data_IF_059413467526
#
_entry.id   IF_059413467526
#
_cell.length_a   1.000
_cell.length_b   1.000
_cell.length_c   1.000
_cell.angle_alpha   90.00
_cell.angle_beta   90.00
_cell.angle_gamma   90.00
#
_symmetry.space_group_name_H-M   'P 1'
#
loop_
_entity.id
_entity.type
_entity.pdbx_description
1 polymer ?
#
# COMPACT_ATOMS: atom_id res chain seq x y z
N UNK A 1 16.57 -64.04 19.73
CA UNK A 1 17.19 -64.04 21.35
C UNK A 1 18.45 -63.80 20.67
N UNK A 2 19.09 -62.74 21.32
CA UNK A 2 20.21 -61.64 21.15
C UNK A 2 21.72 -62.13 20.46
N UNK A 3 22.70 -61.65 19.82
CA UNK A 3 23.56 -60.83 19.58
C UNK A 3 24.24 -60.46 18.64
N UNK A 4 24.67 -58.95 18.61
CA UNK A 4 25.87 -58.32 18.17
C UNK A 4 26.83 -57.89 18.83
N UNK A 5 27.82 -57.34 18.85
CA UNK A 5 29.06 -57.13 17.29
C UNK A 5 30.60 -57.60 17.90
N UNK A 6 31.35 -57.30 16.23
CA UNK A 6 32.57 -56.91 16.81
C UNK A 6 33.19 -56.23 16.05
N UNK A 7 33.72 -54.91 16.42
CA UNK A 7 35.01 -54.38 15.08
C UNK A 7 35.84 -54.68 14.42
N UNK A 8 36.37 -54.42 13.61
CA UNK A 8 37.89 -54.36 12.99
C UNK A 8 38.39 -52.64 11.89
N UNK A 9 39.46 -52.29 12.89
CA UNK A 9 40.41 -51.40 12.65
C UNK A 9 41.54 -51.17 11.79
N UNK A 10 42.47 -50.18 11.71
CA UNK A 10 43.31 -49.95 11.37
C UNK A 10 43.62 -49.45 9.28
N UNK A 11 44.62 -48.86 8.79
CA UNK A 11 45.18 -47.67 9.64
C UNK A 11 46.04 -46.49 8.19
N UNK A 12 46.27 -45.89 9.14
CA UNK A 12 46.49 -44.42 8.35
C UNK A 12 48.32 -44.58 7.52
N UNK A 13 48.40 -43.84 6.98
CA UNK A 13 50.09 -43.44 6.22
C UNK A 13 49.62 -42.17 6.17
N UNK A 14 50.98 -41.14 6.64
CA UNK A 14 51.40 -39.45 6.49
C UNK A 14 52.49 -40.13 5.73
N UNK A 15 52.39 -38.43 4.52
CA UNK A 15 54.01 -38.15 4.23
C UNK A 15 53.73 -36.84 4.20
N UNK A 16 54.98 -36.08 5.15
CA UNK A 16 55.20 -34.72 5.53
C UNK A 16 56.88 -34.84 4.81
N UNK A 17 57.67 -33.30 4.17
CA UNK A 17 58.37 -33.16 3.59
C UNK A 17 58.44 -31.66 3.42
N UNK A 18 59.87 -31.21 4.54
CA UNK A 18 59.94 -29.74 4.89
C UNK A 18 60.74 -29.28 3.72
N UNK A 19 60.68 -28.08 3.81
CA UNK A 19 62.12 -27.11 3.12
C UNK A 19 63.17 -27.09 2.24
N UNK A 20 63.90 -25.55 2.24
CA UNK A 20 63.80 -24.06 2.77
C UNK A 20 64.54 -23.51 1.41
N UNK A 21 64.01 -21.88 1.92
CA UNK A 21 64.84 -21.12 1.55
C UNK A 21 65.94 -20.38 0.52
N UNK A 22 65.43 -19.01 -0.13
CA UNK A 22 65.46 -17.95 -1.03
C UNK A 22 64.99 -16.69 -1.94
N UNK A 23 65.23 -15.52 -0.92
CA UNK A 23 64.84 -14.58 -1.49
C UNK A 23 64.99 -13.75 -2.58
N UNK A 24 63.93 -12.93 -2.88
CA UNK A 24 63.91 -11.41 -3.36
C UNK A 24 63.61 -10.91 -5.00
N UNK A 25 61.97 -10.44 -5.31
CA UNK A 25 62.14 -9.45 -5.80
C UNK A 25 60.57 -9.08 -5.69
N UNK A 26 60.28 -7.84 -5.27
CA UNK A 26 58.91 -7.15 -5.29
C UNK A 26 58.43 -7.01 -6.92
N UNK A 27 57.13 -7.74 -7.43
CA UNK A 27 56.71 -6.98 -8.17
C UNK A 27 55.05 -6.57 -7.35
N UNK A 28 54.56 -5.53 -7.43
CA UNK A 28 53.02 -4.87 -6.74
C UNK A 28 52.07 -5.61 -8.08
N UNK A 29 51.05 -6.32 -7.64
CA UNK A 29 49.96 -6.31 -8.33
C UNK A 29 48.91 -5.14 -7.55
N UNK A 30 48.63 -4.35 -8.55
CA UNK A 30 47.27 -3.09 -8.35
C UNK A 30 46.40 -4.15 -7.49
N UNK A 31 46.24 -3.55 -6.38
CA UNK A 31 44.60 -4.17 -5.52
C UNK A 31 43.65 -3.79 -6.44
N UNK A 32 42.25 -3.60 -6.68
CA UNK A 32 41.26 -3.08 -7.28
C UNK A 32 40.92 -2.88 -5.69
N UNK A 33 40.41 -1.65 -4.98
CA UNK A 33 39.75 -1.46 -4.33
C UNK A 33 38.08 -1.88 -4.52
N UNK A 34 37.76 -2.90 -3.91
CA UNK A 34 36.56 -2.90 -3.84
C UNK A 34 35.52 -2.15 -2.82
N UNK A 35 35.19 -1.10 -3.70
CA UNK A 35 34.36 0.02 -2.71
C UNK A 35 33.43 -0.52 -2.97
N UNK A 36 32.86 -1.69 -1.59
CA UNK A 36 31.63 -2.40 -1.11
C UNK A 36 30.66 -1.29 -0.66
N UNK A 37 30.10 -1.78 -1.57
CA UNK A 37 28.68 -0.48 -1.43
C UNK A 37 28.02 -1.09 0.09
N UNK A 38 28.10 -0.32 0.97
CA UNK A 38 27.57 -1.18 2.41
C UNK A 38 26.13 -1.35 1.95
N UNK A 39 26.08 -2.31 2.12
CA UNK A 39 24.27 -3.23 2.20
C UNK A 39 23.52 -2.50 3.30
N UNK A 40 22.25 -2.64 3.26
CA UNK A 40 21.17 -1.84 4.11
C UNK A 40 21.45 -2.81 5.37
N UNK A 41 21.97 -2.21 6.25
CA UNK A 41 22.56 -2.93 7.79
C UNK A 41 21.07 -3.54 8.23
N UNK A 42 21.22 -4.58 9.08
CA UNK A 42 19.83 -5.21 9.38
C UNK A 42 20.00 -3.77 10.66
N UNK A 43 18.49 -3.38 10.95
CA UNK A 43 17.86 -2.23 11.81
C UNK A 43 17.82 -1.01 11.32
N UNK A 44 17.06 -0.82 9.97
CA UNK A 44 16.51 -0.25 9.40
C UNK A 44 14.79 -0.66 10.78
N UNK A 45 14.60 0.42 11.24
CA UNK A 45 13.23 0.15 11.85
C UNK A 45 12.00 -0.34 11.05
N UNK A 46 11.07 -1.49 10.97
CA UNK A 46 9.97 -1.34 9.83
C UNK A 46 9.02 -0.02 10.04
N UNK A 47 9.25 0.34 9.46
CA UNK A 47 8.78 1.79 8.99
C UNK A 47 7.02 1.80 9.10
N UNK A 48 6.42 2.51 9.66
CA UNK A 48 4.77 2.58 9.85
C UNK A 48 4.38 3.08 8.50
N UNK A 49 3.72 2.05 8.12
CA UNK A 49 3.07 2.25 6.71
C UNK A 49 2.04 2.77 6.78
N UNK A 50 1.34 4.01 5.83
CA UNK A 50 -0.08 4.18 6.34
C UNK A 50 -0.88 3.47 5.95
N UNK A 51 -2.16 3.73 6.53
CA UNK A 51 -3.44 2.88 5.57
C UNK A 51 -4.22 2.80 4.65
N UNK A 52 -3.77 3.65 4.30
CA UNK A 52 -4.14 4.10 2.28
C UNK A 52 -3.42 4.92 1.62
N UNK A 53 -3.72 5.22 0.44
CA UNK A 53 -3.20 6.06 -0.07
C UNK A 53 -3.45 7.63 0.18
N UNK A 54 -4.71 8.39 0.64
CA UNK A 54 -4.36 9.63 1.11
C UNK A 54 -5.71 10.16 -0.12
N UNK A 55 -6.77 10.57 0.41
CA UNK A 55 -8.06 11.45 -0.27
C UNK A 55 -8.87 12.43 0.04
N UNK A 56 -8.94 13.43 -0.29
CA UNK A 56 -9.81 14.36 0.07
C UNK A 56 -11.17 14.03 0.61
N UNK A 57 -11.79 13.29 -0.12
CA UNK A 57 -12.67 12.95 -0.23
C UNK A 57 -13.31 12.45 1.00
N UNK A 58 -15.05 12.37 1.26
CA UNK A 58 -15.54 11.70 2.69
C UNK A 58 -15.10 10.34 2.28
N UNK A 59 -15.00 9.61 3.82
CA UNK A 59 -14.99 8.33 4.18
C UNK A 59 -15.90 7.62 5.38
N UNK A 60 -16.54 7.15 4.96
CA UNK A 60 -17.77 6.65 5.53
C UNK A 60 -17.45 5.26 5.61
N UNK A 61 -18.01 4.42 7.13
CA UNK A 61 -18.08 2.97 7.49
C UNK A 61 -18.97 3.19 8.11
N UNK A 62 -19.76 1.79 8.06
CA UNK A 62 -21.05 1.73 9.27
C UNK A 62 -20.64 0.72 9.85
N UNK A 63 -21.23 1.14 11.12
CA UNK A 63 -20.43 0.24 12.28
C UNK A 63 -21.32 -0.94 12.52
N UNK A 64 -21.53 -1.93 13.38
CA UNK A 64 -22.61 -2.93 13.27
C UNK A 64 -22.37 -4.01 15.03
N UNK A 65 -23.40 -4.37 15.30
CA UNK A 65 -23.40 -5.49 16.70
C UNK A 65 -23.51 -4.35 18.08
N UNK A 66 -23.46 -4.67 18.60
CA UNK A 66 -23.58 -3.74 19.38
C UNK A 66 -22.96 -2.62 20.08
N UNK A 67 -23.11 -1.78 20.78
CA UNK A 67 -22.34 -0.39 20.77
C UNK A 67 -21.07 -0.58 21.65
N UNK A 68 -19.69 0.19 21.06
CA UNK A 68 -18.64 -0.20 21.74
C UNK A 68 -18.07 1.12 22.37
N UNK A 69 -17.23 1.19 23.27
CA UNK A 69 -16.37 1.74 24.39
C UNK A 69 -15.55 2.46 23.24
N UNK A 70 -15.15 3.84 23.04
CA UNK A 70 -13.30 4.37 23.01
C UNK A 70 -13.00 4.44 24.30
N UNK A 71 -11.66 3.37 24.25
CA UNK A 71 -11.17 3.35 25.25
C UNK A 71 -9.39 4.64 25.13
N UNK A 72 -9.01 4.26 24.01
CA UNK A 72 -8.00 5.16 24.05
C UNK A 72 -7.52 6.20 22.74
N UNK A 73 -7.16 7.50 22.86
CA UNK A 73 -6.93 7.97 21.80
C UNK A 73 -5.43 8.62 21.51
N UNK A 74 -4.91 8.10 20.55
CA UNK A 74 -3.49 8.68 20.16
C UNK A 74 -3.16 9.42 19.03
N UNK A 75 -1.75 10.13 19.39
CA UNK A 75 -1.28 10.76 18.34
C UNK A 75 0.26 10.41 17.92
N UNK A 76 0.13 10.24 16.75
CA UNK A 76 1.63 9.23 16.20
C UNK A 76 2.39 10.28 15.31
N UNK A 77 3.50 10.75 15.08
CA UNK A 77 3.99 11.26 13.74
C UNK A 77 4.67 10.17 12.93
N UNK A 78 5.19 10.36 11.70
CA UNK A 78 5.65 9.47 11.26
C UNK A 78 6.15 10.26 9.98
N UNK A 79 7.32 9.69 9.17
CA UNK A 79 7.43 9.94 7.77
C UNK A 79 6.80 10.06 6.87
N UNK A 80 6.26 11.42 6.10
CA UNK A 80 5.08 11.56 5.06
C UNK A 80 3.82 12.14 5.80
N UNK A 81 3.50 11.30 7.20
CA UNK A 81 2.36 11.52 7.58
C UNK A 81 2.12 11.78 9.29
N UNK A 82 0.90 12.22 9.26
CA UNK A 82 0.35 12.20 11.35
C UNK A 82 -0.52 10.97 11.25
N UNK A 83 -0.50 10.46 12.30
CA UNK A 83 -1.73 9.26 12.61
C UNK A 83 -2.43 9.82 13.93
N UNK A 84 -3.69 9.82 13.87
CA UNK A 84 -5.08 9.71 14.89
C UNK A 84 -5.32 8.09 15.17
N UNK A 85 -5.33 7.34 16.04
CA UNK A 85 -5.57 6.34 16.60
C UNK A 85 -6.64 6.43 17.74
N UNK A 86 -7.87 5.65 17.37
CA UNK A 86 -9.13 5.45 18.41
C UNK A 86 -8.82 3.71 18.34
N UNK A 87 -8.53 3.67 19.67
CA UNK A 87 -8.52 2.05 20.23
C UNK A 87 -10.32 2.03 20.73
N UNK A 88 -10.78 0.71 20.49
CA UNK A 88 -11.98 0.84 20.88
C UNK A 88 -12.41 -0.39 21.34
N UNK A 89 -13.51 -0.90 22.56
CA UNK A 89 -13.51 -1.84 22.89
C UNK A 89 -15.26 -2.32 23.39
N UNK A 90 -15.32 -3.77 22.55
CA UNK A 90 -16.15 -4.25 22.58
C UNK A 90 -16.47 -5.23 21.84
N UNK A 91 -17.80 -6.12 21.84
CA UNK A 91 -18.05 -7.28 20.87
C UNK A 91 -18.84 -6.78 19.63
N UNK A 92 -18.78 -5.30 19.41
CA UNK A 92 -18.98 -5.14 18.40
C UNK A 92 -18.00 -4.25 16.92
N UNK A 93 -18.45 -3.74 16.14
CA UNK A 93 -17.81 -2.99 15.46
C UNK A 93 -18.22 -1.67 15.32
N UNK A 94 -17.00 -0.57 15.54
CA UNK A 94 -17.24 0.87 15.60
C UNK A 94 -17.56 1.54 14.10
N UNK A 95 -18.07 2.19 13.60
CA UNK A 95 -17.90 2.89 11.96
C UNK A 95 -17.39 4.36 12.47
N UNK A 96 -17.02 4.70 11.03
CA UNK A 96 -17.02 6.19 10.89
C UNK A 96 -18.04 6.68 9.90
N UNK A 97 -17.58 9.11 9.61
CA UNK A 97 -17.66 9.06 8.68
C UNK A 97 -16.50 10.46 9.03
N UNK A 98 -15.50 10.82 8.20
CA UNK A 98 -14.50 11.15 8.10
C UNK A 98 -14.47 12.38 7.08
N UNK A 99 -14.41 13.61 7.35
CA UNK A 99 -14.47 14.78 6.09
C UNK A 99 -14.08 16.03 6.54
N UNK A 100 -13.78 16.51 5.21
CA UNK A 100 -13.78 18.30 5.41
C UNK A 100 -14.69 19.12 5.98
N UNK A 101 -14.57 19.34 7.01
CA UNK A 101 -15.65 20.72 7.01
C UNK A 101 -15.36 22.34 7.32
N UNK A 102 -15.97 22.92 6.52
CA UNK A 102 -16.26 24.22 6.52
C UNK A 102 -15.58 24.90 8.23
N UNK A 103 -16.49 25.01 8.75
CA UNK A 103 -16.95 25.67 10.32
C UNK A 103 -17.20 24.23 11.16
N UNK A 104 -16.25 24.18 12.07
CA UNK A 104 -16.04 22.81 13.50
C UNK A 104 -17.25 23.42 14.01
N UNK A 105 -18.63 22.98 14.53
CA UNK A 105 -19.66 22.87 14.80
C UNK A 105 -19.74 21.44 16.20
N UNK A 106 -20.11 22.42 17.44
CA UNK A 106 -20.74 21.27 18.37
C UNK A 106 -21.63 20.24 18.14
N UNK A 107 -21.84 19.00 17.96
CA UNK A 107 -22.99 18.01 17.85
C UNK A 107 -23.91 18.48 19.40
N UNK A 108 -25.67 18.53 18.42
CA UNK A 108 -26.72 18.93 19.09
C UNK A 108 -26.93 20.79 19.46
N UNK A 109 -25.69 21.02 20.34
CA UNK A 109 -25.91 22.66 20.44
C UNK A 109 -25.63 23.21 18.92
N UNK A 110 -25.10 23.19 18.05
CA UNK A 110 -24.20 24.03 17.17
C UNK A 110 -23.52 25.31 17.33
N UNK A 111 -23.02 25.06 18.23
CA UNK A 111 -21.93 25.69 18.82
C UNK A 111 -20.60 25.83 18.27
N UNK A 112 -19.94 26.91 17.62
CA UNK A 112 -18.67 27.01 16.86
C UNK A 112 -17.43 26.46 18.41
N UNK A 113 -16.97 25.43 17.90
CA UNK A 113 -15.73 24.82 18.37
C UNK A 113 -14.42 25.52 17.96
N UNK A 114 -13.30 26.23 18.68
CA UNK A 114 -12.11 26.58 19.04
C UNK A 114 -11.20 25.44 18.33
N UNK A 115 -10.95 25.35 17.01
CA UNK A 115 -9.71 24.43 16.36
C UNK A 115 -8.72 25.07 16.17
N UNK A 116 -7.47 24.52 17.01
CA UNK A 116 -6.29 25.07 16.15
C UNK A 116 -6.12 24.49 14.58
N UNK A 117 -5.41 25.69 13.28
CA UNK A 117 -5.74 25.64 12.15
C UNK A 117 -6.39 26.31 11.38
N UNK A 118 -6.12 25.99 10.25
CA UNK A 118 -6.81 26.85 8.76
C UNK A 118 -7.52 26.43 7.89
N UNK A 119 -7.22 24.60 8.39
CA UNK A 119 -8.52 23.56 8.04
C UNK A 119 -8.91 22.72 8.75
N UNK A 120 -9.97 21.68 8.48
CA UNK A 120 -10.71 21.52 9.73
C UNK A 120 -11.35 19.96 9.39
N UNK A 121 -10.79 18.79 9.74
CA UNK A 121 -10.92 17.35 9.40
C UNK A 121 -11.97 17.31 10.72
N UNK A 122 -13.52 16.82 10.14
CA UNK A 122 -14.36 16.40 11.05
C UNK A 122 -14.32 14.42 10.75
N UNK A 123 -14.39 14.33 12.37
CA UNK A 123 -14.08 12.62 12.59
C UNK A 123 -15.32 12.24 13.42
N UNK A 124 -15.56 11.44 12.62
CA UNK A 124 -17.56 11.12 13.73
C UNK A 124 -17.36 9.30 13.66
N UNK A 125 -16.77 9.03 14.79
CA UNK A 125 -16.81 7.38 15.32
C UNK A 125 -18.53 7.16 15.63
N UNK A 126 -18.91 6.38 15.33
CA UNK A 126 -20.43 5.39 15.00
C UNK A 126 -20.81 3.90 16.30
N UNK A 127 -21.98 4.19 16.51
CA UNK A 127 -22.31 2.71 17.14
C UNK A 127 -21.27 3.05 18.63
N UNK A 128 -20.73 4.32 18.79
CA UNK A 128 -20.00 4.52 20.46
C UNK A 128 -21.21 3.93 21.60
N UNK A 129 -20.93 3.67 22.88
CA UNK A 129 -21.48 3.18 23.76
C UNK A 129 -21.77 4.54 24.63
N UNK A 130 -22.96 5.05 25.09
CA UNK A 130 -22.53 6.07 26.21
C UNK A 130 -21.98 6.07 27.30
N UNK A 131 -21.44 6.95 28.20
CA UNK A 131 -20.35 6.56 29.38
C UNK A 131 -21.60 5.52 30.59
N UNK A 132 -23.20 6.11 30.59
CA UNK A 132 -23.28 5.31 30.86
C UNK A 132 -24.11 4.07 31.12
N UNK A 133 -24.33 3.79 29.39
CA UNK A 133 -24.79 2.57 29.25
C UNK A 133 -23.84 1.32 28.54
N UNK A 134 -22.14 1.88 28.68
CA UNK A 134 -20.74 1.29 29.00
C UNK A 134 -20.72 0.48 30.14
N UNK A 135 -20.48 -0.67 30.08
CA UNK A 135 -20.28 -1.75 30.99
C UNK A 135 -19.63 -1.34 32.35
N UNK A 136 -19.98 -1.69 33.38
CA UNK A 136 -19.20 -1.11 34.54
C UNK A 136 -17.55 -1.51 34.65
N UNK A 137 -17.07 -2.27 33.80
CA UNK A 137 -16.13 -2.22 33.89
C UNK A 137 -14.74 -1.50 32.59
N UNK A 138 -15.58 -0.92 31.80
CA UNK A 138 -15.45 -0.66 31.01
C UNK A 138 -14.74 0.94 30.71
N UNK A 139 -13.55 0.55 30.47
CA UNK A 139 -12.30 1.91 30.32
C UNK A 139 -12.86 2.59 29.31
N UNK A 140 -13.89 3.74 29.69
CA UNK A 140 -14.10 4.77 28.80
C UNK A 140 -12.63 6.24 28.89
N UNK A 141 -12.50 6.56 27.57
CA UNK A 141 -11.46 7.57 27.12
C UNK A 141 -11.59 8.77 28.01
N UNK A 142 -10.71 9.29 29.14
CA UNK A 142 -10.96 10.72 29.60
C UNK A 142 -9.59 11.32 29.27
N UNK A 143 -9.40 11.05 27.99
CA UNK A 143 -8.26 12.39 27.86
C UNK A 143 -8.87 13.64 27.60
N UNK A 144 -7.51 14.74 27.35
CA UNK A 144 -8.04 16.07 27.30
C UNK A 144 -8.52 16.27 26.40
N UNK A 145 -9.62 17.52 26.41
CA UNK A 145 -10.05 17.76 25.96
C UNK A 145 -9.53 18.62 24.08
N UNK A 146 -8.16 18.86 23.93
CA UNK A 146 -7.36 19.15 23.37
C UNK A 146 -6.15 18.19 23.23
N UNK A 147 -5.89 17.73 22.32
CA UNK A 147 -4.13 16.81 21.98
C UNK A 147 -3.31 17.56 21.09
N UNK A 148 -2.09 17.42 20.95
CA UNK A 148 -1.39 17.72 19.92
C UNK A 148 0.03 16.75 19.79
N UNK A 149 1.23 16.85 18.83
CA UNK A 149 2.29 15.62 19.39
C UNK A 149 3.06 16.64 18.38
N UNK A 150 3.93 16.28 19.26
CA UNK A 150 5.62 17.47 19.49
C UNK A 150 6.09 16.87 18.15
N UNK A 151 7.00 17.70 17.13
CA UNK A 151 7.03 17.48 15.61
C UNK A 151 5.94 16.76 14.54
N UNK A 152 4.89 17.06 14.83
CA UNK A 152 3.88 16.83 13.49
C UNK A 152 3.75 17.75 12.58
N UNK A 153 3.61 17.05 11.28
CA UNK A 153 3.80 17.52 10.19
C UNK A 153 2.97 18.09 9.34
N UNK A 154 1.79 17.83 10.02
CA UNK A 154 0.06 18.00 9.90
C UNK A 154 -0.58 18.56 10.60
N UNK A 155 -0.61 17.56 12.12
CA UNK A 155 -1.90 17.70 12.57
C UNK A 155 -1.52 19.12 13.49
N UNK A 156 -1.98 20.46 13.84
CA UNK A 156 -1.86 21.08 14.83
C UNK A 156 -2.51 20.42 15.98
N UNK A 157 -3.60 20.39 16.16
CA UNK A 157 -4.12 20.07 17.25
C UNK A 157 -5.66 18.70 16.83
N UNK A 158 -5.86 17.61 17.91
CA UNK A 158 -7.03 16.82 17.58
C UNK A 158 -8.01 17.42 19.00
N UNK A 159 -9.26 18.10 18.93
CA UNK A 159 -9.99 18.54 19.26
C UNK A 159 -11.23 17.89 19.46
N UNK A 160 -11.48 17.25 21.23
CA UNK A 160 -12.77 16.02 21.47
C UNK A 160 -13.99 17.00 21.40
N UNK A 161 -14.73 16.99 20.80
CA UNK A 161 -16.22 18.05 20.82
C UNK A 161 -17.61 17.36 21.71
N UNK A 162 -17.54 16.19 21.22
CA UNK A 162 -18.81 15.34 21.90
C UNK A 162 -19.35 14.27 21.91
N UNK A 163 -19.31 13.07 22.82
CA UNK A 163 -20.36 11.88 22.48
C UNK A 163 -21.57 12.06 22.56
N UNK A 164 -22.23 12.53 21.52
CA UNK A 164 -23.73 12.52 21.57
C UNK A 164 -24.75 11.87 20.58
N UNK A 165 -25.41 10.76 21.07
CA UNK A 165 -26.32 9.87 20.70
C UNK A 165 -25.59 8.72 19.94
N UNK A 166 -24.52 8.15 20.59
CA UNK A 166 -23.19 7.27 20.16
C UNK A 166 -22.77 7.38 19.02
N UNK A 167 -22.59 8.27 18.41
CA UNK A 167 -21.53 9.43 18.04
C UNK A 167 -20.45 10.39 18.92
N UNK A 168 -19.46 9.77 18.59
CA UNK A 168 -18.68 10.51 18.83
C UNK A 168 -17.38 11.31 18.41
N UNK A 169 -17.67 12.66 18.31
CA UNK A 169 -17.15 13.69 17.42
C UNK A 169 -15.89 14.36 17.54
N UNK A 170 -15.29 14.37 16.53
CA UNK A 170 -13.77 15.18 17.18
C UNK A 170 -13.05 16.18 15.93
N UNK A 171 -12.54 16.67 16.21
CA UNK A 171 -12.24 17.83 14.89
C UNK A 171 -10.41 17.60 15.01
N UNK A 172 -9.76 17.33 14.02
CA UNK A 172 -8.30 17.43 13.62
C UNK A 172 -7.86 19.01 13.09
N UNK A 173 -7.44 19.65 13.30
CA UNK A 173 -6.84 21.07 12.82
C UNK A 173 -5.63 21.16 12.17
N UNK A 174 -5.96 21.76 10.87
CA UNK A 174 -4.15 21.43 10.13
C UNK A 174 -3.92 22.57 9.75
N UNK A 175 -2.71 22.83 8.70
CA UNK A 175 -2.73 23.82 7.93
C UNK A 175 -3.76 24.65 6.64
N UNK A 176 -3.80 23.24 5.68
CA UNK A 176 -4.60 23.13 4.82
C UNK A 176 -5.25 22.20 4.59
N UNK A 177 -6.11 22.11 3.43
CA UNK A 177 -7.01 20.85 3.32
C UNK A 177 -5.91 19.33 2.82
N UNK A 178 -5.45 18.63 3.87
CA UNK A 178 -4.65 17.20 3.23
C UNK A 178 -5.37 16.20 2.87
N UNK A 179 -4.62 15.28 2.27
CA UNK A 179 -5.11 14.46 1.99
C UNK A 179 -5.28 13.30 3.26
N UNK A 180 -5.80 12.29 3.37
CA UNK A 180 -6.21 11.58 4.90
C UNK A 180 -6.89 10.08 4.53
N UNK A 181 -6.21 9.29 4.73
CA UNK A 181 -6.83 8.19 4.66
C UNK A 181 -7.55 7.15 6.11
N UNK A 182 -8.64 6.55 6.11
CA UNK A 182 -9.18 5.65 7.35
C UNK A 182 -9.01 4.30 7.29
N UNK A 183 -8.70 3.69 8.24
CA UNK A 183 -8.56 2.35 8.20
C UNK A 183 -9.05 1.73 9.18
N UNK A 184 -9.12 -0.02 9.67
CA UNK A 184 -8.90 -0.96 10.61
C UNK A 184 -7.76 -1.60 11.04
N UNK A 185 -7.36 -1.70 12.12
CA UNK A 185 -7.00 -2.35 12.51
C UNK A 185 -7.17 -3.38 14.03
N UNK A 186 -6.85 -5.07 13.72
CA UNK A 186 -8.17 -5.49 15.15
C UNK A 186 -7.07 -5.62 15.90
N UNK A 187 -7.58 -6.75 17.05
CA UNK A 187 -6.57 -7.15 18.21
C UNK A 187 -5.39 -6.29 19.02
N UNK A 188 -5.86 -4.65 19.41
CA UNK A 188 -7.51 -4.82 19.88
C UNK A 188 -8.08 -3.76 17.80
N UNK A 189 -9.00 -3.25 18.73
CA UNK A 189 -9.75 -3.07 17.96
C UNK A 189 -9.48 -1.65 17.53
N UNK A 190 -8.87 -1.10 16.64
CA UNK A 190 -8.91 0.54 16.17
C UNK A 190 -9.29 1.46 14.73
N UNK A 191 -9.94 2.34 14.86
CA UNK A 191 -10.05 3.44 13.81
C UNK A 191 -8.73 3.93 14.16
N UNK A 192 -8.00 3.95 12.78
CA UNK A 192 -6.71 4.95 12.23
C UNK A 192 -7.12 5.82 11.37
N UNK A 193 -7.14 6.92 11.26
CA UNK A 193 -6.56 8.34 10.59
C UNK A 193 -5.34 8.50 10.56
N UNK A 194 -5.13 8.76 8.99
CA UNK A 194 -3.35 9.30 8.55
C UNK A 194 -4.22 10.65 7.98
N UNK A 195 -2.91 11.42 7.83
CA UNK A 195 -3.19 12.75 7.73
C UNK A 195 -1.56 13.30 6.62
N UNK A 196 -1.56 13.20 5.30
CA UNK A 196 -0.43 13.08 5.04
C UNK A 196 0.21 14.52 4.68
N UNK A 197 1.48 14.99 4.76
CA UNK A 197 2.28 16.29 4.98
C UNK A 197 2.51 16.83 3.99
N UNK A 198 2.61 15.68 2.71
CA UNK A 198 2.38 16.47 1.40
C UNK A 198 0.46 16.56 0.61
N UNK A 199 0.75 17.40 0.19
CA UNK A 199 -0.62 17.20 -1.41
C UNK A 199 -0.09 16.01 -1.46
N UNK A 200 -0.91 14.81 -1.64
CA UNK A 200 -0.95 13.61 -2.76
C UNK A 200 -0.57 14.33 -3.97
N UNK A 201 1.24 13.66 -4.61
CA UNK A 201 1.50 14.54 -5.34
C UNK A 201 0.88 14.99 -6.58
N UNK A 202 0.95 16.17 -7.16
CA UNK A 202 -0.47 16.61 -7.83
C UNK A 202 -0.69 15.31 -9.15
N UNK A 203 -2.09 15.05 -8.73
CA UNK A 203 -2.37 14.06 -9.75
C UNK A 203 -1.41 13.83 -10.85
N UNK A 204 -0.92 12.84 -10.72
CA UNK A 204 0.53 12.44 -11.49
C UNK A 204 0.21 13.25 -13.06
N UNK A 205 0.52 13.81 -13.32
CA UNK A 205 -0.11 14.35 -14.78
C UNK A 205 0.17 13.51 -15.66
N UNK A 206 -0.30 12.87 -16.37
CA UNK A 206 -0.62 12.46 -17.81
C UNK A 206 -0.70 13.17 -18.93
N UNK A 207 0.96 13.51 -19.03
CA UNK A 207 1.22 14.44 -20.48
C UNK A 207 1.16 13.67 -21.80
N UNK A 208 1.53 12.43 -21.79
CA UNK A 208 1.89 11.60 -22.93
C UNK A 208 0.65 10.62 -23.44
N UNK A 209 0.28 10.08 -24.43
CA UNK A 209 -0.49 8.87 -25.17
C UNK A 209 -0.10 7.70 -25.37
N UNK A 210 0.06 6.60 -25.58
CA UNK A 210 0.45 5.90 -26.56
C UNK A 210 -0.72 4.76 -26.83
N UNK A 211 -0.64 4.16 -28.37
CA UNK A 211 -1.41 3.58 -28.42
C UNK A 211 -0.97 2.12 -28.89
N UNK A 212 -1.54 1.06 -27.82
CA UNK A 212 -1.20 -0.10 -28.51
C UNK A 212 -1.39 -0.98 -29.58
N UNK A 213 -0.89 -1.78 -30.13
CA UNK A 213 -1.47 -2.60 -31.41
C UNK A 213 -1.88 -3.63 -30.80
N UNK A 214 -1.91 -4.10 -29.18
CA UNK A 214 -2.81 -4.85 -28.68
C UNK A 214 -4.40 -4.44 -28.63
N UNK A 215 -4.76 -3.55 -28.55
CA UNK A 215 -5.81 -2.78 -28.88
C UNK A 215 -6.20 -2.01 -27.81
N UNK A 216 -5.55 -1.19 -26.94
CA UNK A 216 -5.68 -0.36 -26.20
C UNK A 216 -5.04 0.84 -26.42
N UNK A 217 -5.43 1.84 -26.14
CA UNK A 217 -4.63 3.24 -26.11
C UNK A 217 -4.78 3.62 -24.06
N UNK A 218 -3.52 4.35 -23.71
CA UNK A 218 -3.13 4.81 -22.58
C UNK A 218 -2.40 5.89 -22.40
N UNK A 219 -2.76 7.23 -21.62
CA UNK A 219 -2.18 8.06 -21.21
C UNK A 219 -1.13 7.36 -19.97
N UNK A 220 0.15 8.25 -19.93
CA UNK A 220 1.40 7.75 -19.20
C UNK A 220 1.80 9.59 -18.66
N UNK A 221 2.21 9.31 -17.42
CA UNK A 221 3.66 10.31 -16.39
C UNK A 221 4.41 10.98 -18.08
N UNK A 222 4.57 12.31 -17.67
CA UNK A 222 5.68 12.62 -18.45
C UNK A 222 6.66 12.15 -17.97
N UNK A 223 7.88 12.13 -18.81
CA UNK A 223 9.21 11.62 -18.67
C UNK A 223 9.10 10.44 -18.38
N UNK A 224 8.07 8.95 -18.14
CA UNK A 224 8.16 7.94 -17.89
C UNK A 224 8.88 7.38 -19.48
N UNK A 225 9.63 6.37 -19.52
CA UNK A 225 9.83 5.63 -20.56
C UNK A 225 8.59 4.64 -20.73
N UNK A 226 8.42 3.51 -22.13
CA UNK A 226 7.78 3.10 -22.50
C UNK A 226 8.96 2.60 -23.18
N UNK A 227 8.14 0.72 -23.68
CA UNK A 227 8.48 -0.07 -24.64
C UNK A 227 7.81 0.25 -26.06
N UNK A 228 9.25 0.13 -27.01
CA UNK A 228 8.62 0.12 -28.49
C UNK A 228 8.36 -0.75 -29.00
N UNK A 229 7.97 -2.10 -28.61
CA UNK A 229 7.30 -3.24 -28.77
C UNK A 229 7.94 -4.27 -29.24
N UNK A 230 9.06 -3.83 -29.42
CA UNK A 230 10.76 -5.13 -30.08
C UNK A 230 10.21 -6.30 -29.40
N UNK A 231 10.64 -6.82 -28.07
CA UNK A 231 9.68 -7.94 -27.29
C UNK A 231 8.68 -8.42 -26.94
N UNK A 232 8.32 -7.51 -26.81
CA UNK A 232 6.21 -7.64 -26.44
C UNK A 232 5.78 -6.43 -27.00
N UNK A 233 4.74 -6.21 -27.20
CA UNK A 233 3.61 -5.31 -27.88
C UNK A 233 4.25 -3.89 -27.16
N UNK A 234 4.00 -3.17 -28.31
CA UNK A 234 4.22 -1.52 -27.64
C UNK A 234 3.17 -1.35 -26.65
N UNK A 235 3.59 -0.13 -25.89
CA UNK A 235 2.71 0.06 -24.99
C UNK A 235 2.25 -0.43 -23.72
N UNK A 236 3.09 -1.26 -23.34
CA UNK A 236 2.98 -2.48 -22.59
C UNK A 236 3.66 -2.43 -21.19
N UNK A 237 4.97 -2.00 -21.42
CA UNK A 237 5.52 -1.54 -20.04
C UNK A 237 6.03 -0.16 -19.32
N UNK A 238 5.88 0.36 -18.77
CA UNK A 238 6.08 1.59 -18.26
C UNK A 238 7.06 1.97 -17.13
N UNK A 239 7.39 2.87 -17.23
CA UNK A 239 8.73 3.03 -15.61
C UNK A 239 9.04 4.19 -16.08
N UNK A 240 9.43 4.98 -14.54
CA UNK A 240 10.35 6.13 -14.81
C UNK A 240 11.72 6.52 -14.96
N UNK A 241 12.58 5.38 -14.93
CA UNK A 241 13.58 5.60 -15.60
C UNK A 241 13.62 4.45 -17.13
N UNK A 242 14.37 4.67 -18.07
CA UNK A 242 14.86 4.03 -19.15
C UNK A 242 15.00 2.67 -18.93
N UNK A 243 14.56 1.74 -19.61
CA UNK A 243 14.98 0.65 -19.53
C UNK A 243 14.83 0.08 -20.83
N UNK A 244 15.32 -1.72 -20.95
CA UNK A 244 15.45 -2.67 -21.83
C UNK A 244 14.37 -3.59 -22.04
N UNK A 245 13.56 -4.76 -22.33
CA UNK A 245 12.79 -5.61 -22.52
C UNK A 245 14.01 -6.59 -23.07
N UNK A 246 14.76 -7.45 -21.99
CA UNK A 246 15.07 -8.76 -22.21
C UNK A 246 14.48 -9.40 -23.14
N UNK A 247 15.00 -10.34 -24.51
CA UNK A 247 14.50 -11.33 -24.74
C UNK A 247 14.48 -12.65 -24.13
N UNK A 248 13.22 -13.18 -23.84
CA UNK A 248 13.02 -14.43 -23.10
C UNK A 248 13.07 -14.32 -22.07
N UNK A 249 13.17 -13.45 -20.85
CA UNK A 249 13.09 -12.89 -19.65
C UNK A 249 11.70 -12.88 -19.04
N UNK A 250 11.98 -13.83 -18.17
CA UNK A 250 10.35 -13.50 -17.14
C UNK A 250 10.82 -12.36 -16.16
N UNK A 251 11.31 -11.84 -15.99
CA UNK A 251 12.15 -10.76 -15.08
C UNK A 251 10.64 -9.70 -15.06
N UNK A 252 10.29 -9.24 -14.03
CA UNK A 252 9.47 -7.96 -14.29
C UNK A 252 10.23 -6.78 -14.51
N UNK A 253 9.66 -6.00 -16.02
CA UNK A 253 10.38 -5.17 -16.94
C UNK A 253 8.98 -4.16 -16.27
N UNK A 254 9.37 -2.79 -16.47
CA UNK A 254 8.15 -1.47 -15.84
C UNK A 254 7.89 -1.70 -14.57
N UNK A 255 7.52 -0.59 -14.17
CA UNK A 255 6.91 -0.35 -12.81
C UNK A 255 5.11 -0.69 -13.14
N UNK A 256 4.51 -0.29 -13.96
CA UNK A 256 3.20 -0.45 -14.33
C UNK A 256 3.07 -1.28 -15.67
N UNK A 257 2.68 -2.16 -15.88
CA UNK A 257 2.74 -3.20 -17.37
C UNK A 257 1.15 -3.92 -17.46
N UNK A 258 1.08 -4.19 -18.81
CA UNK A 258 -0.33 -4.27 -19.20
C UNK A 258 0.37 -5.58 -20.06
N UNK A 259 -0.76 -6.11 -20.17
CA UNK A 259 -0.71 -7.41 -21.14
C UNK A 259 -2.44 -7.74 -21.53
N UNK A 260 -2.70 -8.42 -22.59
CA UNK A 260 -3.67 -8.88 -23.58
C UNK A 260 -3.86 -10.24 -23.19
N UNK A 261 -4.80 -10.85 -22.76
CA UNK A 261 -4.96 -12.42 -22.25
C UNK A 261 -6.11 -12.91 -23.57
N UNK A 262 -5.68 -14.45 -23.80
CA UNK A 262 -6.56 -14.64 -25.05
C UNK A 262 -7.46 -15.45 -23.93
N UNK A 263 -8.16 -15.19 -22.92
CA UNK A 263 -8.77 -15.84 -22.23
C UNK A 263 -10.62 -14.90 -21.93
N UNK A 264 -11.64 -15.70 -21.79
CA UNK A 264 -12.85 -14.65 -21.00
C UNK A 264 -12.26 -14.25 -19.92
N UNK A 265 -12.95 -12.53 -20.09
CA UNK A 265 -13.12 -11.99 -18.43
C UNK A 265 -13.37 -12.52 -17.67
N UNK A 266 -14.42 -13.31 -17.08
CA UNK A 266 -14.81 -14.17 -16.12
C UNK A 266 -13.51 -14.72 -14.95
N UNK A 267 -12.89 -15.90 -16.35
CA UNK A 267 -11.73 -16.85 -16.07
C UNK A 267 -10.77 -15.70 -15.77
N UNK A 268 -10.02 -14.95 -16.31
CA UNK A 268 -9.10 -14.13 -15.80
C UNK A 268 -9.67 -13.09 -14.40
N UNK A 269 -10.38 -12.42 -14.62
CA UNK A 269 -11.17 -11.94 -13.16
C UNK A 269 -11.15 -12.73 -11.64
N UNK A 270 -11.44 -14.02 -11.88
CA UNK A 270 -11.55 -15.42 -11.19
C UNK A 270 -10.70 -15.16 -10.16
N UNK A 271 -10.66 -16.28 -8.89
CA UNK A 271 -9.62 -16.22 -8.13
C UNK A 271 -7.89 -16.23 -8.30
N UNK A 272 -7.13 -15.47 -7.88
CA UNK A 272 -5.87 -15.75 -8.49
C UNK A 272 -4.77 -16.24 -7.44
N UNK A 273 -3.67 -16.63 -7.72
CA UNK A 273 -2.71 -17.43 -6.98
C UNK A 273 -2.64 -15.56 -5.54
N UNK A 274 -2.10 -16.40 -4.63
CA UNK A 274 -1.99 -15.01 -3.56
C UNK A 274 -3.75 -15.15 -2.84
N UNK A 275 -3.10 -14.27 -1.70
CA UNK A 275 -4.30 -13.59 -0.54
C UNK A 275 -4.95 -12.31 -1.57
N UNK A 276 -6.08 -12.35 -1.53
CA UNK A 276 -7.03 -10.94 -2.23
C UNK A 276 -6.56 -10.63 -0.64
N UNK A 277 -6.25 -9.19 -0.51
CA UNK A 277 -6.87 -7.72 0.40
C UNK A 277 -8.11 -7.33 0.10
N UNK A 278 -8.34 -6.56 -1.50
CA UNK A 278 -9.82 -6.23 -1.95
C UNK A 278 -9.83 -6.44 -3.01
N UNK A 279 -11.41 -6.32 -3.52
CA UNK A 279 -12.14 -6.53 -4.60
C UNK A 279 -13.10 -5.43 -5.16
N UNK A 280 -12.85 -5.01 -6.06
CA UNK A 280 -13.98 -3.92 -6.56
C UNK A 280 -14.26 -3.99 -7.57
N UNK A 281 -15.71 -4.50 -7.92
CA UNK A 281 -16.33 -4.56 -9.59
C UNK A 281 -16.44 -3.06 -10.20
N UNK A 282 -16.36 -2.42 -11.51
CA UNK A 282 -15.66 -0.86 -11.37
C UNK A 282 -16.06 -0.71 -12.96
N UNK A 283 -16.33 -0.22 -14.10
CA UNK A 283 -16.00 -0.07 -15.22
C UNK A 283 -14.94 0.87 -15.66
N UNK A 284 -14.32 0.46 -16.99
CA UNK A 284 -12.98 1.14 -17.31
C UNK A 284 -13.46 1.49 -19.15
N UNK A 285 -13.40 2.67 -19.60
CA UNK A 285 -13.48 2.94 -20.79
C UNK A 285 -14.51 2.60 -21.28
N UNK A 286 -15.96 2.25 -20.42
CA UNK A 286 -17.36 1.85 -21.06
C UNK A 286 -17.40 -0.08 -21.03
N UNK A 287 -16.41 -0.37 -20.26
CA UNK A 287 -16.22 -1.59 -20.47
C UNK A 287 -16.20 -2.50 -19.04
N UNK A 288 -17.01 -3.74 -18.85
CA UNK A 288 -16.83 -4.65 -17.30
C UNK A 288 -15.19 -4.57 -16.85
N UNK A 289 -14.92 -4.48 -15.63
CA UNK A 289 -13.66 -4.31 -15.10
C UNK A 289 -13.58 -4.64 -13.74
N UNK A 290 -12.59 -5.63 -12.78
CA UNK A 290 -12.15 -5.96 -11.73
C UNK A 290 -10.82 -4.94 -11.42
N UNK A 291 -10.80 -4.23 -10.16
CA UNK A 291 -9.63 -4.05 -9.20
C UNK A 291 -9.37 -5.07 -8.43
N UNK A 292 -8.42 -5.69 -8.14
CA UNK A 292 -8.18 -6.01 -7.53
C UNK A 292 -6.61 -6.37 -6.52
N UNK A 293 -6.47 -6.00 -5.11
CA UNK A 293 -5.21 -6.52 -4.58
C UNK A 293 -4.97 -7.76 -4.21
N UNK A 294 -3.05 -7.92 -4.14
CA UNK A 294 -3.42 -9.30 -3.72
C UNK A 294 -1.64 -8.96 -2.77
N UNK A 295 -1.60 -9.71 -2.05
CA UNK A 295 -0.01 -10.54 -1.67
C UNK A 295 -0.03 -11.69 -1.97
N UNK A 296 1.21 -11.96 -2.43
CA UNK A 296 1.77 -13.34 -3.16
C UNK A 296 1.78 -14.02 -1.66
N UNK A 297 1.72 -15.15 -1.64
CA UNK A 297 1.92 -16.05 -0.34
C UNK A 297 3.19 -17.07 -0.85
N UNK A 298 3.40 -16.75 -2.20
CA UNK A 298 4.93 -17.84 -2.46
C UNK A 298 4.77 -18.95 -3.60
N UNK A 299 3.45 -19.00 -3.86
CA UNK A 299 3.06 -19.92 -5.06
C UNK A 299 2.57 -18.96 -5.92
N UNK A 300 3.80 -18.91 -7.00
CA UNK A 300 3.81 -17.99 -8.34
C UNK A 300 5.05 -17.78 -8.65
N UNK A 301 4.44 -16.59 -9.38
CA UNK A 301 6.16 -15.88 -9.74
C UNK A 301 7.23 -14.61 -8.71
N UNK A 302 5.79 -14.71 -7.89
CA UNK A 302 6.73 -13.39 -6.67
C UNK A 302 6.61 -14.03 -5.27
N UNK A 303 7.59 -13.91 -4.67
CA UNK A 303 7.70 -14.60 -3.31
C UNK A 303 7.01 -13.82 -2.17
N UNK A 304 6.43 -14.91 -1.36
CA UNK A 304 5.59 -14.48 -0.06
C UNK A 304 5.77 -12.91 0.16
N UNK A 305 4.34 -12.10 0.30
CA UNK A 305 4.71 -11.00 0.94
C UNK A 305 4.44 -9.76 -0.10
N UNK A 306 5.23 -10.11 -1.37
CA UNK A 306 5.13 -9.49 -1.99
C UNK A 306 3.71 -8.63 -3.06
N UNK A 307 3.12 -7.48 -3.10
CA UNK A 307 1.74 -6.94 -3.26
C UNK A 307 1.81 -6.71 -4.76
N UNK A 308 0.55 -7.47 -5.34
CA UNK A 308 0.69 -6.66 -6.39
C UNK A 308 -0.96 -5.84 -5.96
N UNK A 309 -1.22 -4.58 -7.30
CA UNK A 309 -2.54 -3.68 -7.54
C UNK A 309 -2.66 -4.14 -8.83
N UNK A 310 -3.75 -4.54 -9.62
CA UNK A 310 -3.82 -4.46 -10.93
C UNK A 310 -5.77 -4.81 -11.04
N UNK A 311 -5.83 -3.99 -12.56
CA UNK A 311 -7.26 -3.69 -13.13
C UNK A 311 -7.49 -5.01 -14.31
N UNK A 312 -8.50 -5.83 -14.36
CA UNK A 312 -8.96 -6.81 -15.35
C UNK A 312 -10.03 -6.30 -16.31
N UNK A 313 -9.77 -5.86 -17.26
CA UNK A 313 -10.79 -5.25 -18.05
C UNK A 313 -11.23 -6.17 -19.31
N UNK A 314 -12.68 -6.16 -19.48
CA UNK A 314 -12.89 -6.93 -21.03
C UNK A 314 -12.63 -6.31 -21.68
N UNK A 315 -12.21 -7.14 -22.68
CA UNK A 315 -11.92 -6.00 -23.86
C UNK A 315 -12.95 -6.92 -24.98
N UNK A 316 -14.25 -7.84 -24.64
CA UNK A 316 -14.89 -8.37 -25.67
C UNK A 316 -13.61 -9.55 -26.46
N UNK A 317 -14.28 -10.06 -27.42
CA UNK A 317 -13.90 -10.75 -28.39
C UNK A 317 -13.54 -10.30 -29.79
N UNK A 318 -11.92 -10.73 -30.24
CA UNK A 318 -11.03 -9.82 -31.00
C UNK A 318 -11.20 -11.29 -32.34
N UNK A 319 -10.82 -11.85 -32.82
CA UNK A 319 -10.26 -12.52 -33.86
C UNK A 319 -9.62 -14.02 -33.55
N UNK A 320 -9.20 -14.11 -32.76
CA UNK A 320 -8.74 -15.44 -31.94
C UNK A 320 -9.17 -15.86 -30.53
N UNK A 321 -10.82 -15.20 -30.98
CA UNK A 321 -11.44 -15.38 -29.38
C UNK A 321 -11.58 -14.58 -28.21
N UNK A 322 -12.24 -14.53 -27.32
CA UNK A 322 -12.65 -13.60 -26.19
C UNK A 322 -11.22 -12.87 -25.64
N UNK A 323 -11.05 -11.92 -25.57
CA UNK A 323 -9.65 -10.90 -24.95
C UNK A 323 -10.45 -10.51 -23.82
N UNK A 324 -9.00 -10.16 -22.49
CA UNK A 324 -8.83 -9.69 -21.44
C UNK A 324 -7.72 -8.90 -21.42
N UNK A 325 -7.51 -7.28 -20.92
CA UNK A 325 -6.84 -6.41 -20.42
C UNK A 325 -6.33 -6.87 -19.23
N UNK A 326 -4.97 -7.13 -18.77
CA UNK A 326 -4.49 -7.14 -17.66
C UNK A 326 -3.43 -5.75 -17.19
N UNK A 327 -3.74 -5.00 -16.51
CA UNK A 327 -3.01 -4.03 -16.33
C UNK A 327 -2.41 -3.46 -14.33
N UNK A 328 -1.28 -3.80 -13.91
CA UNK A 328 -0.91 -3.83 -12.71
C UNK A 328 0.27 -3.24 -12.54
N UNK A 329 0.56 -3.05 -11.57
CA UNK A 329 1.90 -2.85 -10.58
C UNK A 329 2.24 -3.92 -9.12
N UNK A 330 3.24 -4.24 -9.59
CA UNK A 330 4.10 -5.16 -8.24
C UNK A 330 4.75 -4.24 -7.02
N UNK A 331 4.83 -4.67 -6.13
CA UNK A 331 5.78 -4.35 -4.77
C UNK A 331 7.29 -5.02 -4.99
N UNK A 332 8.22 -5.40 -5.59
CA UNK A 332 9.06 -5.43 -5.98
C UNK A 332 9.99 -4.74 -5.30
N UNK A 333 11.54 -4.81 -4.94
CA UNK A 333 12.40 -4.43 -4.31
C UNK A 333 12.80 -2.86 -5.25
N UNK A 334 12.79 -2.94 -6.38
CA UNK A 334 13.09 -2.10 -7.49
C UNK A 334 12.25 -1.46 -8.19
N UNK A 335 10.86 -1.10 -7.69
CA UNK A 335 9.86 -0.91 -8.04
C UNK A 335 9.27 -0.16 -6.95
N UNK A 336 9.06 1.31 -6.59
CA UNK A 336 7.99 2.52 -5.57
C UNK A 336 6.61 1.47 -6.01
N UNK A 337 6.32 0.44 -5.15
CA UNK A 337 4.96 0.31 -5.04
C UNK A 337 3.69 1.50 -4.77
N UNK A 338 3.93 1.92 -3.73
CA UNK A 338 3.07 3.00 -3.23
C UNK A 338 3.57 4.21 -3.99
N UNK A 339 3.96 4.78 -4.37
CA UNK A 339 4.02 5.59 -5.79
C UNK A 339 3.10 5.06 -7.12
N UNK A 340 3.50 3.67 -7.39
CA UNK A 340 2.96 3.22 -8.69
C UNK A 340 1.90 2.72 -8.51
N UNK A 341 0.72 2.73 -7.67
CA UNK A 341 -0.40 2.46 -7.40
C UNK A 341 -1.76 3.67 -7.91
N UNK A 342 -1.03 4.66 -7.04
CA UNK A 342 -1.70 5.73 -7.98
C UNK A 342 -1.52 6.72 -9.32
N UNK A 343 -0.51 5.69 -9.97
CA UNK A 343 0.24 6.26 -10.95
C UNK A 343 -0.87 5.51 -11.64
N UNK A 344 -0.93 3.82 -11.85
CA UNK A 344 -1.56 2.75 -12.23
C UNK A 344 -3.32 3.30 -12.32
N UNK A 345 -3.91 3.87 -11.07
CA UNK A 345 -5.27 4.05 -10.93
C UNK A 345 -5.64 5.21 -11.99
N UNK A 346 -4.30 6.53 -11.79
CA UNK A 346 -4.80 7.23 -13.04
C UNK A 346 -4.82 6.75 -14.63
N UNK A 347 -3.87 6.06 -14.78
CA UNK A 347 -3.57 5.43 -16.26
C UNK A 347 -4.54 4.45 -16.66
N UNK A 348 -5.41 4.13 -16.12
CA UNK A 348 -6.51 3.11 -16.09
C UNK A 348 -7.83 3.88 -16.30
N UNK A 349 -8.05 5.38 -15.85
CA UNK A 349 -8.87 6.06 -16.24
C UNK A 349 -9.18 6.55 -17.62
N UNK A 350 -7.55 6.33 -18.04
CA UNK A 350 -7.13 6.92 -19.24
C UNK A 350 -7.36 6.01 -20.29
N UNK A 351 -8.03 4.85 -19.78
CA UNK A 351 -8.22 3.93 -20.74
C UNK A 351 -8.91 3.87 -21.99
N UNK A 352 -8.77 3.88 -23.19
CA UNK A 352 -9.97 4.24 -24.56
C UNK A 352 -9.40 2.14 -25.57
N UNK A 353 -10.21 1.84 -26.08
CA UNK A 353 -10.36 0.95 -26.40
C UNK A 353 -10.74 0.97 -28.10
N UNK A 354 -10.64 0.59 -28.99
CA UNK A 354 -11.38 0.55 -30.34
C UNK A 354 -12.47 0.32 -30.63
N UNK A 355 -13.72 0.86 -31.28
CA UNK A 355 -14.79 -0.02 -31.35
C UNK A 355 -14.86 -0.81 -31.99
N UNK A 356 -15.93 -1.75 -31.47
CA UNK A 356 -15.62 -3.22 -31.95
C UNK A 356 -15.66 -3.68 -33.49
#
# INVERSE_FOLDING_TARGET
MRLLPAAVACAALLVTGCGADGAATGARPTGTASSGHPGPGPDAPDAVRPVGDGDIAESVATGGGPAVTVTDVRLGTHDGFDRIVFEVAGDGLAGWQVGWVDEPRAPGSGAPVEVPGQAFLGITLTNIALPGDAGADALVWQGPQRQAVAGAAVLEALVDAALVEGRYSFFAGTDERRPFAVGTANSPQRIVVDLFADEVAPPVALSQRCDSPAGFSVSYPEGWSVNLGETVAACTRFAPEPFTVPPGTDARVGAVTASVQQAPFEQVAGPGAGRELSRGTTTVGGRPAVRVERISVGEGLWPAGVPTTGYVVDLGSGAQGPRTLVIDTVGLPQFDYARNVPVLDRMVETLTFPDP
#
